data_IF_345308410945
#
_entry.id   IF_345308410945
#
_cell.length_a   1.000
_cell.length_b   1.000
_cell.length_c   1.000
_cell.angle_alpha   90.00
_cell.angle_beta   90.00
_cell.angle_gamma   90.00
#
_symmetry.space_group_name_H-M   'P 1'
#
loop_
_entity.id
_entity.type
_entity.pdbx_description
1 polymer ?
#
# COMPACT_ATOMS: atom_id res chain seq x y z
N UNK A 1 -2.27 22.22 25.32
CA UNK A 1 -2.15 21.85 24.49
C UNK A 1 -1.10 20.82 24.03
N UNK A 2 -1.48 19.85 25.19
CA UNK A 2 -1.32 18.41 24.98
C UNK A 2 -2.30 17.28 24.12
N UNK A 3 -3.52 17.44 24.43
CA UNK A 3 -4.19 16.06 24.09
C UNK A 3 -4.79 16.23 22.57
N UNK A 4 -4.33 16.86 21.80
CA UNK A 4 -4.64 17.10 19.99
C UNK A 4 -3.08 16.25 19.43
N UNK A 5 -1.99 16.50 20.44
CA UNK A 5 -1.04 14.89 19.77
C UNK A 5 -0.80 13.96 19.53
N UNK A 6 -1.78 13.47 20.15
CA UNK A 6 -2.43 11.39 20.56
C UNK A 6 -3.16 11.40 19.55
N UNK A 7 -4.38 12.45 19.53
CA UNK A 7 -5.04 12.13 18.38
C UNK A 7 -4.69 12.09 16.46
N UNK A 8 -3.31 13.10 16.14
CA UNK A 8 -2.82 12.51 15.47
C UNK A 8 -2.10 11.52 15.10
N UNK A 9 -1.12 10.82 15.89
CA UNK A 9 -0.53 9.73 16.01
C UNK A 9 -1.39 8.21 15.88
N UNK A 10 -2.69 8.70 16.08
CA UNK A 10 -3.21 7.37 15.70
C UNK A 10 -3.94 7.24 14.28
N UNK A 11 -4.06 8.09 13.81
CA UNK A 11 -4.48 8.28 12.54
C UNK A 11 -3.58 7.62 11.45
N UNK A 12 -2.12 8.06 11.50
CA UNK A 12 -1.11 7.37 11.36
C UNK A 12 -1.01 6.03 11.26
N UNK A 13 -0.94 5.56 12.92
CA UNK A 13 -1.06 4.15 12.87
C UNK A 13 -2.51 3.41 11.77
N UNK A 14 -3.64 4.21 11.30
CA UNK A 14 -4.50 3.56 10.98
C UNK A 14 -4.07 3.44 9.71
N UNK A 15 -3.65 4.30 9.32
CA UNK A 15 -3.19 4.97 7.70
C UNK A 15 -2.71 4.06 7.24
N UNK A 16 -1.40 4.05 7.43
CA UNK A 16 -0.33 2.98 7.75
C UNK A 16 -0.71 1.62 7.22
N UNK A 17 -1.90 1.28 8.34
CA UNK A 17 -2.20 -0.27 8.52
C UNK A 17 -3.20 -0.67 6.88
N UNK A 18 -3.80 0.37 6.86
CA UNK A 18 -4.74 0.18 5.78
C UNK A 18 -4.14 0.67 4.08
N UNK A 19 -3.00 1.23 4.30
CA UNK A 19 -2.64 1.19 2.61
C UNK A 19 -1.64 -0.27 2.54
N UNK A 20 -0.93 -0.60 3.99
CA UNK A 20 -0.36 -2.05 3.69
C UNK A 20 -1.08 -3.33 2.91
N UNK A 21 -2.28 -3.38 3.87
CA UNK A 21 -3.44 -4.17 3.56
C UNK A 21 -3.71 -4.18 2.18
N UNK A 22 -3.80 -2.88 1.92
CA UNK A 22 -4.76 -2.08 0.19
C UNK A 22 -3.69 -3.51 -0.59
N UNK A 23 -2.19 -2.69 -0.49
CA UNK A 23 -1.04 -3.47 -1.13
C UNK A 23 -1.19 -4.84 -1.44
N UNK A 24 -1.28 -5.31 -0.13
CA UNK A 24 -1.33 -7.02 -0.34
C UNK A 24 -2.67 -7.21 -0.78
N UNK A 25 -3.98 -6.97 -0.58
CA UNK A 25 -5.07 -7.04 -1.18
C UNK A 25 -4.98 -6.90 -2.56
N UNK A 26 -4.44 -6.29 -3.09
CA UNK A 26 -4.49 -5.94 -4.54
C UNK A 26 -3.63 -6.76 -5.72
N UNK A 27 -2.28 -6.97 -4.79
CA UNK A 27 -1.52 -8.17 -4.90
C UNK A 27 -2.08 -9.62 -5.38
N UNK A 28 -2.75 -9.67 -3.88
CA UNK A 28 -3.81 -11.25 -4.26
C UNK A 28 -4.46 -11.08 -5.29
N UNK A 29 -4.64 -10.46 -6.01
CA UNK A 29 -6.42 -10.09 -6.86
C UNK A 29 -5.55 -9.96 -7.85
N UNK A 30 -4.44 -9.28 -8.42
CA UNK A 30 -3.97 -9.50 -9.63
C UNK A 30 -3.75 -10.78 -10.10
N UNK A 31 -2.20 -11.44 -8.84
CA UNK A 31 -2.36 -12.69 -8.75
C UNK A 31 -3.39 -14.10 -9.18
N UNK A 32 -4.34 -13.64 -8.58
CA UNK A 32 -5.33 -14.54 -8.74
C UNK A 32 -6.97 -14.35 -9.78
N UNK A 33 -6.52 -13.10 -11.06
CA UNK A 33 -7.09 -12.44 -11.73
C UNK A 33 -7.18 -13.75 -13.31
N UNK A 34 -8.38 -14.10 -13.62
CA UNK A 34 -8.31 -14.73 -14.73
C UNK A 34 -8.25 -14.24 -16.04
N UNK A 35 -8.80 -12.84 -15.88
CA UNK A 35 -8.27 -11.88 -16.95
C UNK A 35 -6.92 -11.18 -17.01
N UNK A 36 -6.25 -11.67 -18.32
CA UNK A 36 -4.85 -11.28 -18.56
C UNK A 36 -4.38 -10.36 -18.73
N UNK A 37 -5.71 -9.93 -19.61
CA UNK A 37 -5.99 -8.48 -20.38
C UNK A 37 -6.09 -7.29 -18.88
N UNK A 38 -7.21 -7.67 -18.07
CA UNK A 38 -7.35 -6.78 -16.99
C UNK A 38 -6.04 -6.52 -15.98
N UNK A 39 -5.09 -7.56 -15.89
CA UNK A 39 -4.03 -7.74 -15.09
C UNK A 39 -3.18 -6.60 -15.61
N UNK A 40 -3.21 -7.06 -17.22
CA UNK A 40 -2.22 -6.15 -17.92
C UNK A 40 -2.34 -4.86 -18.02
N UNK A 41 -3.45 -4.21 -18.02
CA UNK A 41 -3.89 -3.07 -18.12
C UNK A 41 -3.75 -2.43 -16.74
N UNK A 42 -3.81 -2.65 -15.75
CA UNK A 42 -3.71 -2.58 -14.42
C UNK A 42 -2.67 -2.53 -13.61
N UNK A 43 -1.68 -3.60 -13.79
CA UNK A 43 0.14 -3.52 -13.75
C UNK A 43 0.59 -2.44 -13.54
N UNK A 44 0.69 -0.74 -14.65
CA UNK A 44 1.30 -0.57 -14.32
C UNK A 44 0.53 1.04 -13.29
N UNK A 45 -0.50 1.21 -13.95
CA UNK A 45 -1.36 2.12 -12.29
C UNK A 45 -1.00 1.61 -11.01
N UNK A 46 -0.80 0.14 -10.36
CA UNK A 46 -1.10 -0.39 -9.84
C UNK A 46 0.45 -0.20 -8.99
N UNK A 47 1.46 -0.33 -9.78
CA UNK A 47 2.84 0.25 -9.72
C UNK A 47 3.31 1.07 -9.32
N UNK A 48 2.56 2.76 -9.67
CA UNK A 48 3.01 3.85 -9.46
C UNK A 48 1.94 4.06 -8.36
N UNK A 49 0.94 3.21 -8.11
CA UNK A 49 0.18 3.87 -6.78
C UNK A 49 0.91 2.77 -5.76
N UNK A 50 1.65 2.34 -5.82
CA UNK A 50 2.76 1.60 -4.57
C UNK A 50 3.89 2.57 -4.15
N UNK A 51 4.27 2.87 -5.69
CA UNK A 51 5.34 3.86 -5.67
C UNK A 51 4.88 5.19 -4.73
N UNK A 52 3.87 5.61 -5.20
CA UNK A 52 3.33 7.21 -4.27
C UNK A 52 3.01 6.88 -2.66
N UNK A 53 2.47 5.67 -2.51
CA UNK A 53 2.47 5.22 -1.20
C UNK A 53 3.40 5.31 -0.60
N UNK A 54 4.44 4.38 -0.77
CA UNK A 54 5.95 4.87 -0.16
C UNK A 54 6.71 6.18 0.06
N UNK A 55 6.48 7.00 -1.35
CA UNK A 55 6.96 8.11 -1.46
C UNK A 55 6.40 8.90 -0.11
N UNK A 56 4.98 8.97 0.09
CA UNK A 56 3.92 9.35 1.00
C UNK A 56 4.53 8.90 2.63
N UNK A 57 4.59 7.62 3.14
CA UNK A 57 5.11 7.16 4.31
C UNK A 57 6.59 5.96 4.20
N UNK A 58 7.46 6.70 3.87
CA UNK A 58 8.88 6.15 3.35
C UNK A 58 9.37 5.22 4.78
N UNK A 59 9.50 5.70 6.05
CA UNK A 59 9.37 5.08 7.36
C UNK A 59 7.98 3.79 7.82
N UNK A 60 7.55 3.52 7.00
CA UNK A 60 6.19 2.33 7.18
C UNK A 60 6.52 1.13 6.85
N UNK A 61 7.22 0.21 7.77
CA UNK A 61 7.59 -1.24 7.55
C UNK A 61 6.69 -2.29 6.79
N UNK A 62 5.49 -1.83 7.61
CA UNK A 62 4.53 -2.60 6.89
C UNK A 62 4.25 -2.22 5.56
N UNK A 63 4.07 -0.71 4.88
CA UNK A 63 3.97 -1.02 3.41
C UNK A 63 5.25 -1.26 2.69
N UNK A 64 6.77 -1.27 3.42
CA UNK A 64 7.74 -1.56 2.62
C UNK A 64 7.87 -3.05 2.38
N UNK A 65 7.45 -4.13 3.37
CA UNK A 65 7.61 -5.31 3.11
C UNK A 65 6.17 -5.36 2.47
N UNK A 66 4.73 -5.21 1.91
CA UNK A 66 4.02 -5.23 1.20
C UNK A 66 4.64 -4.98 0.11
N UNK A 67 5.33 -3.90 -0.55
CA UNK A 67 6.24 -2.96 -1.55
C UNK A 67 7.30 -3.92 -2.21
N UNK A 68 7.95 -4.34 -1.35
CA UNK A 68 9.18 -5.21 -1.69
C UNK A 68 8.64 -6.91 -2.48
N UNK A 69 7.58 -7.33 -1.93
CA UNK A 69 7.06 -8.30 -2.53
C UNK A 69 6.95 -8.46 -3.90
N UNK A 70 6.48 -7.09 -4.37
CA UNK A 70 5.69 -6.52 -5.76
C UNK A 70 7.23 -6.64 -6.62
N UNK A 71 8.48 -6.81 -6.20
CA UNK A 71 9.45 -6.45 -6.87
C UNK A 71 10.14 -8.27 -6.95
N UNK A 72 10.03 -8.84 -6.57
CA UNK A 72 10.22 -10.41 -5.92
C UNK A 72 9.46 -11.05 -7.10
#
# INVERSE_FOLDING_TARGET
>A
MLPCLFAIAGCSFIVSKATGDLVSNLSAAILNNNDLTTVEAGGPAYLLMVDGLVQGEPDNVSLLSSASKLYT
#
